data_IF_024608630656
#
_entry.id   IF_024608630656
#
_cell.length_a   1.000
_cell.length_b   1.000
_cell.length_c   1.000
_cell.angle_alpha   90.00
_cell.angle_beta   90.00
_cell.angle_gamma   90.00
#
_symmetry.space_group_name_H-M   'P 1'
#
loop_
_entity.id
_entity.type
_entity.pdbx_description
1 polymer ?
#
# COMPACT_ATOMS: atom_id res chain seq x y z
N UNK A 1 4.52 1.27 -16.89
CA UNK A 1 4.53 2.78 -15.87
C UNK A 1 3.77 3.58 -16.38
N UNK A 2 3.22 4.56 -15.62
CA UNK A 2 3.02 5.49 -16.25
C UNK A 2 3.50 7.11 -16.49
N UNK A 3 4.97 6.47 -16.00
CA UNK A 3 6.18 7.84 -15.54
C UNK A 3 7.04 7.49 -16.99
N UNK A 4 7.85 8.04 -17.37
CA UNK A 4 9.12 8.05 -18.38
C UNK A 4 10.26 7.26 -17.32
N UNK A 5 10.86 6.12 -18.28
CA UNK A 5 11.57 5.44 -17.39
C UNK A 5 13.08 5.46 -17.19
N UNK A 6 13.53 6.30 -17.54
CA UNK A 6 14.99 6.45 -17.34
C UNK A 6 15.99 6.57 -16.16
N UNK A 7 15.09 6.94 -15.10
CA UNK A 7 15.38 7.28 -13.78
C UNK A 7 14.73 6.38 -12.30
N UNK A 8 14.15 5.50 -12.90
CA UNK A 8 13.31 4.53 -11.85
C UNK A 8 13.65 3.38 -12.06
N UNK A 9 13.89 2.53 -11.12
CA UNK A 9 13.79 1.55 -11.35
C UNK A 9 13.00 0.92 -10.83
N UNK A 10 12.57 -0.09 -12.24
CA UNK A 10 11.18 -0.65 -12.01
C UNK A 10 10.92 -2.25 -11.03
N UNK A 11 11.97 -3.15 -10.76
CA UNK A 11 12.01 -3.99 -9.79
C UNK A 11 11.96 -3.43 -8.91
N UNK A 12 12.77 -2.23 -8.44
CA UNK A 12 12.34 -1.32 -6.84
C UNK A 12 10.66 -1.45 -6.53
N UNK A 13 10.41 -0.54 -7.66
CA UNK A 13 8.84 0.20 -7.58
C UNK A 13 7.86 -1.11 -7.52
N UNK A 14 8.19 -2.52 -8.47
CA UNK A 14 7.35 -3.30 -8.20
C UNK A 14 7.59 -4.04 -6.55
N UNK A 15 9.04 -4.16 -6.17
CA UNK A 15 9.19 -5.11 -4.96
C UNK A 15 7.99 -3.82 -3.93
N UNK A 16 8.34 -2.21 -3.69
CA UNK A 16 7.85 -1.75 -2.71
C UNK A 16 6.02 -1.94 -3.41
N UNK A 17 5.64 -2.04 -4.37
CA UNK A 17 4.17 -2.17 -4.68
C UNK A 17 3.45 -3.21 -3.94
N UNK A 18 4.23 -4.17 -4.36
CA UNK A 18 3.69 -5.48 -3.26
C UNK A 18 3.60 -5.19 -1.76
N UNK A 19 4.85 -4.97 -1.53
CA UNK A 19 4.85 -4.79 0.17
C UNK A 19 4.01 -3.42 0.59
N UNK A 20 3.87 -2.82 -0.08
CA UNK A 20 3.69 -1.15 1.23
C UNK A 20 1.89 -1.63 1.70
N UNK A 21 1.22 -2.37 1.29
CA UNK A 21 0.01 -2.72 2.25
C UNK A 21 -0.08 -4.39 2.23
N UNK A 22 1.24 -4.81 2.29
CA UNK A 22 1.31 -6.34 2.76
C UNK A 22 0.50 -6.38 3.63
N UNK A 23 0.93 -5.94 4.87
CA UNK A 23 0.37 -5.41 6.18
C UNK A 23 -1.21 -5.49 6.62
N UNK A 24 -1.92 -5.27 5.68
CA UNK A 24 -3.42 -5.04 5.38
C UNK A 24 -4.00 -6.40 5.43
N UNK A 25 -3.14 -7.73 5.21
CA UNK A 25 -3.39 -9.27 5.03
C UNK A 25 -3.55 -9.56 6.26
N UNK A 26 -3.40 -8.86 7.27
CA UNK A 26 -3.69 -9.48 8.82
C UNK A 26 -3.91 -8.21 10.04
N UNK A 27 -3.91 -7.02 9.30
CA UNK A 27 -4.52 -5.80 10.11
C UNK A 27 -5.96 -5.39 9.64
N UNK A 28 -6.23 -5.79 8.24
CA UNK A 28 -7.30 -5.72 7.62
C UNK A 28 -7.09 -4.15 7.19
N UNK A 29 -7.99 -3.30 6.19
CA UNK A 29 -7.70 -2.09 4.88
C UNK A 29 -8.31 -0.75 6.73
N UNK A 30 -7.20 -0.19 7.28
CA UNK A 30 -7.44 0.58 8.13
C UNK A 30 -7.56 1.70 7.35
N UNK A 31 -8.91 2.19 7.34
CA UNK A 31 -8.94 3.45 6.62
C UNK A 31 -9.48 4.81 7.44
N UNK A 32 -9.14 5.92 7.43
CA UNK A 32 -9.07 7.11 8.13
C UNK A 32 -10.29 7.22 8.54
N UNK A 33 -11.56 6.76 8.21
CA UNK A 33 -13.08 6.63 8.94
C UNK A 33 -13.05 5.53 9.95
N UNK A 34 -12.03 4.58 10.25
CA UNK A 34 -12.05 3.49 10.64
C UNK A 34 -12.01 3.76 12.44
N UNK A 35 -12.04 4.87 13.11
CA UNK A 35 -11.42 5.43 14.09
C UNK A 35 -9.98 5.18 14.81
N UNK A 36 -9.22 4.78 14.48
CA UNK A 36 -7.84 4.04 14.74
C UNK A 36 -7.02 5.90 13.98
N UNK A 37 -5.97 5.68 15.19
CA UNK A 37 -5.52 6.90 15.15
C UNK A 37 -4.33 6.45 13.98
N UNK A 38 -3.25 7.50 13.30
CA UNK A 38 -2.51 6.95 12.59
C UNK A 38 -1.13 6.65 13.19
N UNK A 39 -0.71 6.72 14.31
CA UNK A 39 -0.06 6.37 15.34
C UNK A 39 -0.20 4.69 15.67
N UNK A 40 -1.51 4.25 15.90
CA UNK A 40 -2.19 2.87 16.13
C UNK A 40 -1.87 2.33 14.94
N UNK A 41 -2.29 2.71 13.51
CA UNK A 41 -2.35 2.15 12.49
C UNK A 41 -0.63 1.46 11.78
N UNK A 42 -0.15 2.74 12.44
CA UNK A 42 1.98 2.56 12.05
C UNK A 42 1.80 1.18 12.80
N UNK A 43 1.82 1.64 14.44
CA UNK A 43 2.64 0.64 14.87
C UNK A 43 1.85 -0.91 15.01
N UNK A 44 0.34 -1.30 14.48
CA UNK A 44 -0.03 -2.48 14.04
C UNK A 44 0.54 -2.76 12.85
N UNK A 45 0.64 -2.22 11.59
CA UNK A 45 1.43 -2.81 10.71
C UNK A 45 2.93 -2.71 10.66
N UNK A 46 3.50 -1.82 11.21
CA UNK A 46 5.14 -2.25 11.69
C UNK A 46 5.20 -3.58 12.14
N UNK A 47 4.18 -3.66 13.37
CA UNK A 47 4.20 -5.50 14.13
C UNK A 47 4.10 -6.34 13.19
N UNK A 48 3.48 -6.57 12.34
CA UNK A 48 3.05 -6.94 11.15
C UNK A 48 4.15 -7.21 10.28
N UNK A 49 4.89 -6.57 10.14
CA UNK A 49 6.00 -6.36 8.65
C UNK A 49 6.75 -7.09 9.32
N UNK A 50 7.04 -7.22 10.94
CA UNK A 50 8.15 -7.44 11.51
C UNK A 50 7.92 -9.15 11.67
N UNK A 51 6.25 -9.81 11.78
CA UNK A 51 5.87 -10.70 11.78
C UNK A 51 6.33 -11.78 10.54
N UNK A 52 5.73 -11.06 8.98
CA UNK A 52 5.71 -11.54 8.17
C UNK A 52 7.44 -11.46 7.79
N UNK A 53 8.29 -10.49 7.99
CA UNK A 53 9.89 -10.73 7.79
C UNK A 53 10.02 -12.35 8.66
N UNK A 54 9.73 -12.54 9.81
CA UNK A 54 10.35 -13.47 10.67
C UNK A 54 9.68 -15.04 9.62
N UNK A 55 8.57 -15.24 8.91
CA UNK A 55 7.73 -16.30 8.35
C UNK A 55 8.74 -16.91 7.55
N UNK A 56 9.29 -15.22 6.50
CA UNK A 56 10.25 -15.50 5.66
C UNK A 56 11.99 -15.85 5.40
N UNK A 57 12.10 -15.39 6.83
CA UNK A 57 13.13 -15.47 7.08
C UNK A 57 14.27 -17.06 6.84
N UNK A 58 13.54 -17.93 7.32
CA UNK A 58 14.02 -19.50 7.03
C UNK A 58 14.11 -19.83 5.71
N UNK A 59 13.42 -19.27 4.71
CA UNK A 59 13.21 -19.49 3.68
C UNK A 59 13.97 -18.61 2.20
N UNK A 60 13.96 -17.17 2.64
CA UNK A 60 14.93 -15.90 2.60
C UNK A 60 15.34 -15.04 3.20
N UNK A 61 16.83 -14.97 3.84
CA UNK A 61 16.92 -14.21 5.04
C UNK A 61 17.27 -12.86 4.15
N UNK A 62 17.80 -12.87 3.38
CA UNK A 62 18.25 -11.58 2.64
C UNK A 62 16.61 -10.18 2.09
N UNK A 63 15.42 -11.32 1.78
CA UNK A 63 14.47 -10.67 1.46
C UNK A 63 13.26 -10.77 2.77
N UNK A 64 13.33 -11.18 4.05
CA UNK A 64 13.29 -11.20 5.11
C UNK A 64 13.50 -9.44 5.87
N UNK A 65 14.82 -9.25 5.40
CA UNK A 65 15.46 -7.82 5.87
C UNK A 65 15.08 -6.99 4.85
N UNK A 66 14.60 -6.89 3.48
CA UNK A 66 14.46 -6.37 2.39
C UNK A 66 12.92 -5.73 2.75
N UNK A 67 11.93 -6.65 3.24
CA UNK A 67 10.06 -5.95 3.25
C UNK A 67 10.08 -5.55 4.69
N UNK A 68 11.11 -4.91 5.02
CA UNK A 68 11.02 -3.65 6.09
C UNK A 68 11.11 -2.61 5.93
N UNK A 69 12.55 -2.63 5.28
CA UNK A 69 13.02 -1.40 4.32
C UNK A 69 12.03 -1.20 3.31
N UNK A 70 11.82 -1.88 2.45
CA UNK A 70 10.37 -1.58 1.13
C UNK A 70 9.23 -0.89 1.62
N UNK A 71 9.17 -1.40 2.88
CA UNK A 71 7.68 -0.61 3.67
C UNK A 71 7.64 0.48 4.11
N UNK A 72 9.34 0.83 4.84
CA UNK A 72 9.30 2.02 5.35
C UNK A 72 9.80 2.93 4.36
N UNK A 73 10.22 2.69 3.01
CA UNK A 73 10.53 3.38 1.84
C UNK A 73 9.35 3.99 1.29
N UNK A 74 7.99 2.93 1.75
CA UNK A 74 6.68 3.79 0.96
C UNK A 74 6.26 4.58 2.52
N UNK A 75 6.42 3.66 3.32
CA UNK A 75 5.40 4.72 4.74
C UNK A 75 6.15 6.01 4.86
N UNK A 76 7.56 5.98 4.59
CA UNK A 76 8.11 7.41 4.77
C UNK A 76 8.70 7.86 3.96
N UNK A 77 8.02 7.50 2.56
CA UNK A 77 8.56 8.18 1.04
C UNK A 77 9.89 8.37 0.78
N UNK A 78 10.98 7.43 1.41
CA UNK A 78 12.41 7.91 1.08
C UNK A 78 12.74 7.53 -0.21
N UNK A 79 12.44 7.07 -1.36
CA UNK A 79 12.59 6.94 -2.79
C UNK A 79 11.53 7.80 -3.84
N UNK A 80 11.84 7.84 -4.89
CA UNK A 80 10.89 8.37 -5.79
C UNK A 80 10.03 6.93 -6.39
N UNK A 81 10.92 6.03 -6.19
CA UNK A 81 9.65 5.08 -6.47
C UNK A 81 8.89 3.97 -5.42
N UNK A 82 9.03 4.76 -4.19
CA UNK A 82 7.83 4.83 -3.38
C UNK A 82 6.42 5.98 -3.44
N UNK A 83 7.43 7.03 -4.06
CA UNK A 83 5.76 8.42 -4.47
C UNK A 83 5.47 8.05 -5.68
N UNK A 84 6.25 8.94 -6.50
CA UNK A 84 5.55 9.24 -7.86
C UNK A 84 5.34 7.93 -8.65
N UNK A 85 6.03 6.70 -8.43
CA UNK A 85 5.76 5.57 -9.23
C UNK A 85 4.92 4.54 -8.96
N UNK A 86 4.37 4.40 -7.45
CA UNK A 86 3.45 3.86 -6.88
C UNK A 86 2.04 4.24 -6.87
N UNK A 87 2.31 5.59 -6.99
CA UNK A 87 0.57 6.45 -6.68
C UNK A 87 0.93 7.36 -7.19
N UNK A 88 0.34 7.52 -8.95
CA UNK A 88 0.79 8.75 -9.69
C UNK A 88 -0.76 9.28 -8.94
N UNK A 89 -1.18 10.79 -9.32
CA UNK A 89 -2.02 11.45 -9.32
C UNK A 89 -3.26 10.57 -10.02
N UNK A 90 -2.74 10.79 -11.81
CA UNK A 90 -4.32 9.87 -12.39
C UNK A 90 -4.61 8.85 -11.98
N UNK A 91 -3.42 7.75 -11.01
CA UNK A 91 -4.65 6.48 -10.39
C UNK A 91 -5.07 7.05 -9.48
N UNK A 92 -4.78 7.82 -8.79
CA UNK A 92 -5.21 8.27 -7.45
C UNK A 92 -6.77 8.75 -8.07
N UNK A 93 -7.09 9.59 -9.03
CA UNK A 93 -8.26 10.64 -9.13
C UNK A 93 -8.87 9.32 -9.89
N UNK A 94 -8.65 8.62 -10.36
CA UNK A 94 -8.86 7.09 -11.61
C UNK A 94 -9.70 6.22 -10.22
N UNK A 95 -9.11 6.16 -9.10
CA UNK A 95 -9.53 5.23 -8.05
C UNK A 95 -10.79 5.96 -7.02
N UNK A 96 -10.32 7.25 -7.07
CA UNK A 96 -11.77 8.29 -6.31
C UNK A 96 -12.65 8.41 -7.16
N UNK A 97 -13.00 8.44 -8.55
CA UNK A 97 -13.86 8.59 -9.59
C UNK A 97 -14.55 6.83 -9.87
N UNK A 98 -13.92 6.14 -9.39
CA UNK A 98 -14.75 4.71 -9.48
C UNK A 98 -15.02 4.45 -7.84
N UNK A 99 -14.57 4.76 -7.46
CA UNK A 99 -15.61 4.80 -5.93
C UNK A 99 -16.87 6.11 -5.57
N UNK A 100 -16.24 6.70 -6.13
CA UNK A 100 -17.56 7.78 -6.80
C UNK A 100 -19.12 7.17 -7.41
N UNK A 101 -18.49 6.50 -8.40
CA UNK A 101 -19.89 5.61 -9.35
C UNK A 101 -20.08 4.29 -8.60
N UNK A 102 -19.00 4.07 -8.03
CA UNK A 102 -19.52 2.65 -7.36
C UNK A 102 -20.76 2.67 -6.49
N UNK A 103 -20.67 3.90 -5.50
CA UNK A 103 -21.44 4.56 -4.29
C UNK A 103 -22.95 4.88 -4.85
N UNK A 104 -23.12 5.85 -5.57
CA UNK A 104 -23.87 6.03 -6.61
C UNK A 104 -24.76 5.20 -7.30
N UNK A 105 -24.00 3.95 -7.52
CA UNK A 105 -25.24 2.89 -7.97
C UNK A 105 -25.49 1.86 -7.11
N UNK A 106 -24.48 1.92 -5.98
CA UNK A 106 -25.22 0.94 -4.62
C UNK A 106 -26.64 1.99 -4.23
N UNK A 107 -26.46 3.50 -4.39
CA UNK A 107 -27.19 4.33 -3.92
C UNK A 107 -28.80 4.08 -4.46
N UNK A 108 -28.61 4.01 -5.82
CA UNK A 108 -29.81 4.04 -6.82
C UNK A 108 -30.23 2.38 -6.41
N UNK A 109 -29.51 1.80 -6.54
CA UNK A 109 -30.12 0.15 -5.97
C UNK A 109 -31.26 0.09 -4.27
N UNK A 110 -30.99 1.15 -3.55
CA UNK A 110 -31.52 1.18 -2.61
C UNK A 110 -32.47 1.86 -2.66
N UNK A 111 -32.35 2.89 -3.38
CA UNK A 111 -34.20 3.85 -3.79
C UNK A 111 -34.83 3.36 -4.69
N UNK A 112 -33.97 2.44 -5.56
CA UNK A 112 -35.29 1.51 -6.19
C UNK A 112 -35.64 0.06 -5.47
N UNK A 113 -36.21 0.12 -4.24
CA UNK A 113 -36.12 -1.31 -3.82
C UNK A 113 -37.28 -1.02 -2.33
#
# INVERSE_FOLDING_TARGET
>A
MAIPNDKINIDRCVKIAVIHDIAEALVGDITPFGGVSKTEKHRRELITIHYLSSLIEPYNPTFAKDILELWLDYEEIRCIEAQSAIKSKEIGDLCDEVINQRTKFINDLKDNQ
#
